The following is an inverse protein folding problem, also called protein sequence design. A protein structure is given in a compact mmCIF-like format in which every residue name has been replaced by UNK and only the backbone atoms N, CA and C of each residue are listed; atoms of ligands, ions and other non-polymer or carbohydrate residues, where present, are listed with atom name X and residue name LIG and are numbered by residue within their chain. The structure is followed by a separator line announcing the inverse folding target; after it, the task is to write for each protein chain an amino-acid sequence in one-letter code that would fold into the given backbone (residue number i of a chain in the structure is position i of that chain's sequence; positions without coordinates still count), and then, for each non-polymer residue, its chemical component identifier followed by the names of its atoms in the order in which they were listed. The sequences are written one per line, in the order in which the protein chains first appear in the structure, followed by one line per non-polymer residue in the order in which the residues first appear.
data_IF_300423051576
#
_entry.id   IF_300423051576
#
_cell.length_a   1.000
_cell.length_b   1.000
_cell.length_c   1.000
_cell.angle_alpha   90.00
_cell.angle_beta   90.00
_cell.angle_gamma   90.00
#
_symmetry.space_group_name_H-M   'P 1'
#
loop_
_entity.id
_entity.type
_entity.pdbx_description
1 polymer ?
#
# COMPACT_ATOMS: atom_id res chain seq x y z
N UNK A 1 -11.86 -0.29 2.29
CA UNK A 1 -11.65 -1.77 2.64
C UNK A 1 -11.42 -1.82 4.16
N UNK A 2 -11.65 -3.29 4.58
CA UNK A 2 -11.64 -3.60 5.82
C UNK A 2 -10.40 -4.20 6.47
N UNK A 3 -10.21 -4.07 7.39
CA UNK A 3 -8.48 -4.72 8.01
C UNK A 3 -8.60 -6.09 7.20
N UNK A 4 -9.72 -6.98 7.16
CA UNK A 4 -9.39 -8.55 6.73
C UNK A 4 -8.67 -8.12 5.03
N UNK A 5 -9.28 -7.31 4.37
CA UNK A 5 -8.97 -6.84 3.23
C UNK A 5 -7.47 -6.24 3.04
N UNK A 6 -7.21 -5.55 3.67
CA UNK A 6 -5.71 -4.88 3.89
C UNK A 6 -5.13 -6.22 4.12
N UNK A 7 -5.22 -6.77 5.33
CA UNK A 7 -3.84 -8.12 5.36
C UNK A 7 -4.05 -8.90 4.19
N UNK A 8 -5.15 -9.03 3.65
CA UNK A 8 -4.83 -10.41 2.30
C UNK A 8 -4.07 -9.32 1.01
N UNK A 9 -3.92 -8.22 0.76
CA UNK A 9 -3.46 -7.12 0.41
C UNK A 9 -1.78 -7.58 0.47
N UNK A 10 -1.46 -7.41 2.09
CA UNK A 10 -0.18 -7.23 2.38
C UNK A 10 0.68 -8.74 2.20
N UNK A 11 -0.67 -9.40 2.28
CA UNK A 11 0.50 -10.75 2.81
C UNK A 11 0.61 -11.09 0.92
N UNK A 12 0.05 -10.52 0.03
CA UNK A 12 -0.50 -11.06 -1.23
C UNK A 12 1.53 -10.11 -1.80
N UNK A 13 1.53 -9.20 -1.30
CA UNK A 13 2.77 -8.05 -1.42
C UNK A 13 4.06 -9.00 -0.57
N UNK A 14 3.79 -9.23 0.69
CA UNK A 14 4.68 -9.75 0.64
C UNK A 14 5.36 -11.30 0.09
N UNK A 15 4.23 -12.39 -0.34
CA UNK A 15 4.09 -13.15 -1.18
C UNK A 15 5.38 -12.84 -2.63
N UNK A 16 4.64 -11.86 -3.28
CA UNK A 16 5.55 -11.33 -4.24
C UNK A 16 7.31 -10.68 -4.20
N UNK A 17 7.47 -10.53 -3.14
CA UNK A 17 8.82 -10.12 -2.52
C UNK A 17 9.03 -8.89 -1.97
N UNK A 18 7.85 -8.24 -1.67
CA UNK A 18 8.04 -6.84 -1.59
C UNK A 18 7.65 -6.54 0.33
N UNK A 19 7.76 -7.77 1.00
CA UNK A 19 7.59 -7.75 2.38
C UNK A 19 9.12 -6.88 3.33
N UNK A 20 9.71 -6.43 2.47
CA UNK A 20 10.63 -5.27 3.31
C UNK A 20 10.45 -4.13 2.60
N UNK A 21 9.35 -3.78 1.78
CA UNK A 21 9.73 -2.32 1.50
C UNK A 21 8.81 -1.61 2.01
N UNK A 22 9.65 -0.38 2.19
CA UNK A 22 8.56 0.87 3.36
C UNK A 22 7.21 1.11 2.70
N UNK A 23 6.55 1.54 3.61
CA UNK A 23 5.24 1.75 3.29
C UNK A 23 5.04 3.26 3.43
N UNK A 24 4.60 4.26 2.28
CA UNK A 24 4.53 5.78 2.11
C UNK A 24 2.75 5.47 2.09
N UNK A 25 2.47 6.77 2.24
CA UNK A 25 1.09 7.19 2.17
C UNK A 25 0.89 8.57 1.80
N UNK A 26 0.38 8.69 0.85
CA UNK A 26 -0.76 10.39 0.91
C UNK A 26 -1.52 10.89 1.86
N UNK A 27 -1.67 11.71 2.48
CA UNK A 27 -2.43 12.15 3.60
C UNK A 27 -3.49 12.77 3.30
N UNK A 28 -4.58 12.57 3.00
CA UNK A 28 -5.68 13.70 2.87
C UNK A 28 -6.24 13.88 4.37
N UNK A 29 -6.52 15.21 4.05
CA UNK A 29 -6.75 15.91 5.86
C UNK A 29 -8.50 15.76 6.08
N UNK A 30 -8.77 14.19 5.24
CA UNK A 30 -10.18 13.79 6.65
C UNK A 30 -10.24 12.51 6.16
N UNK A 31 -11.43 11.67 7.02
CA UNK A 31 -11.70 10.39 7.00
C UNK A 31 -11.76 9.90 5.71
N UNK A 32 -11.38 8.69 5.14
CA UNK A 32 -11.93 8.37 4.05
C UNK A 32 -11.49 6.49 3.76
N UNK A 33 -11.82 5.81 3.13
CA UNK A 33 -12.23 4.41 3.34
C UNK A 33 -11.18 4.27 1.82
N UNK A 34 -9.62 3.53 2.19
CA UNK A 34 -8.94 3.37 1.24
C UNK A 34 -9.78 1.76 0.60
N UNK A 35 -9.08 2.01 -0.69
CA UNK A 35 -9.77 1.32 -1.78
C UNK A 35 -8.28 0.33 -2.39
N UNK A 36 -8.43 -0.85 -2.54
CA UNK A 36 -7.69 -2.01 -2.95
C UNK A 36 -6.49 -1.52 -4.47
N UNK A 37 -7.02 -0.46 -5.53
CA UNK A 37 -6.89 0.00 -6.65
C UNK A 37 -5.88 1.39 -5.82
N UNK A 38 -6.10 1.97 -4.52
CA UNK A 38 -5.00 3.01 -3.92
C UNK A 38 -3.62 2.55 -3.65
N UNK A 39 -3.32 0.92 -3.40
CA UNK A 39 -2.01 0.67 -2.93
C UNK A 39 -1.17 0.26 -3.97
N UNK A 40 -0.38 0.59 -4.65
CA UNK A 40 0.76 1.29 -5.61
C UNK A 40 1.99 -0.06 -5.26
N UNK A 41 2.74 -0.66 -5.93
CA UNK A 41 4.34 -0.64 -5.72
C UNK A 41 4.71 0.16 -6.70
N UNK A 42 5.71 0.87 -5.98
CA UNK A 42 6.70 1.64 -6.91
C UNK A 42 8.09 1.47 -7.02
N UNK A 43 8.62 0.67 -8.23
CA UNK A 43 9.77 0.14 -8.44
C UNK A 43 11.06 1.25 -8.97
N UNK A 44 10.44 2.12 -9.72
CA UNK A 44 10.74 3.00 -10.40
C UNK A 44 12.05 3.65 -9.28
N UNK A 45 12.17 3.75 -7.98
CA UNK A 45 12.73 4.57 -7.14
C UNK A 45 13.79 3.30 -6.50
N UNK A 46 14.89 3.78 -5.63
CA UNK A 46 15.54 3.65 -5.12
C UNK A 46 15.81 3.83 -3.37
N UNK A 47 15.78 2.76 -2.45
CA UNK A 47 14.70 1.61 -2.47
C UNK A 47 12.86 1.84 -2.88
N UNK A 48 12.53 0.99 -3.95
CA UNK A 48 11.37 0.43 -4.05
C UNK A 48 10.73 0.49 -2.85
N UNK A 49 9.27 1.19 -2.92
CA UNK A 49 8.25 1.04 -1.65
C UNK A 49 6.76 0.64 -1.89
N UNK A 50 5.94 0.40 -1.06
CA UNK A 50 4.17 0.63 -1.51
C UNK A 50 3.76 1.72 -0.92
N UNK A 51 3.26 2.11 -2.21
CA UNK A 51 2.63 3.72 -1.68
C UNK A 51 1.30 3.52 -1.43
N UNK A 52 0.37 4.22 -0.33
CA UNK A 52 -1.09 4.26 -0.08
C UNK A 52 -1.46 5.68 -1.12
N UNK A 53 -1.76 5.87 -2.33
CA UNK A 53 -1.92 7.21 -2.72
C UNK A 53 -3.73 7.11 -2.28
N UNK A 54 -3.89 7.47 -1.15
CA UNK A 54 -5.64 7.98 -0.92
C UNK A 54 -5.83 9.30 -1.86
N UNK A 55 -6.59 9.02 -2.47
CA UNK A 55 -7.57 10.15 -2.96
C UNK A 55 -8.97 11.07 -1.62
#
# INVERSE_FOLDING_TARGET
MTVIELIEVLMDLDADGHGNCPVKVTTPRRLVDLEADEIRVCTDDTPAYILLEVR
#
